data_IF_581609112533
#
_entry.id   IF_581609112533
#
_cell.length_a   1.000
_cell.length_b   1.000
_cell.length_c   1.000
_cell.angle_alpha   90.00
_cell.angle_beta   90.00
_cell.angle_gamma   90.00
#
_symmetry.space_group_name_H-M   'P 1'
#
loop_
_entity.id
_entity.type
_entity.pdbx_description
1 polymer ?
#
# COMPACT_ATOMS: atom_id res chain seq x y z
N UNK A 1 -6.61 -19.57 11.70
CA UNK A 1 -7.08 -18.89 10.65
C UNK A 1 -7.04 -17.42 10.46
N UNK A 2 -7.69 -16.74 11.76
CA UNK A 2 -7.96 -14.89 12.17
C UNK A 2 -6.96 -14.11 12.13
N UNK A 3 -6.35 -15.60 13.62
CA UNK A 3 -5.38 -14.46 14.31
C UNK A 3 -4.21 -14.92 13.34
N UNK A 4 -3.72 -15.53 12.56
CA UNK A 4 -2.57 -15.81 11.39
C UNK A 4 -2.50 -15.47 10.67
N UNK A 5 -3.50 -14.97 10.07
CA UNK A 5 -3.35 -14.04 8.87
C UNK A 5 -3.12 -12.03 9.43
N UNK A 6 -3.71 -11.85 10.56
CA UNK A 6 -3.68 -11.09 11.29
C UNK A 6 -2.01 -10.33 11.44
N UNK A 7 -1.33 -11.41 11.99
CA UNK A 7 0.34 -11.51 12.94
C UNK A 7 0.89 -11.24 11.34
N UNK A 8 0.74 -12.44 10.01
CA UNK A 8 1.15 -12.31 8.92
C UNK A 8 1.38 -10.69 8.80
N UNK A 9 0.27 -10.35 8.36
CA UNK A 9 0.01 -8.29 8.10
C UNK A 9 0.84 -7.49 8.48
N UNK A 10 0.45 -8.02 10.31
CA UNK A 10 1.57 -7.08 11.15
C UNK A 10 3.02 -7.48 10.55
N UNK A 11 3.87 -8.63 10.19
CA UNK A 11 4.86 -8.58 9.67
C UNK A 11 5.17 -8.09 8.64
N UNK A 12 4.53 -8.06 7.52
CA UNK A 12 4.47 -7.54 6.27
C UNK A 12 4.28 -6.28 6.55
N UNK A 13 3.55 -5.42 7.60
CA UNK A 13 3.87 -4.17 7.80
C UNK A 13 5.45 -3.54 8.12
N UNK A 14 5.96 -4.56 9.09
CA UNK A 14 7.21 -3.88 9.22
C UNK A 14 8.37 -4.64 8.51
N UNK A 15 8.02 -5.33 8.13
CA UNK A 15 8.85 -5.80 6.41
C UNK A 15 9.08 -4.35 5.52
N UNK A 16 7.33 -3.87 5.10
CA UNK A 16 8.29 -3.20 4.20
C UNK A 16 8.27 -1.76 4.68
N UNK A 17 7.68 -1.28 5.81
CA UNK A 17 8.51 -0.55 6.79
C UNK A 17 10.34 -0.11 6.52
N UNK A 18 10.44 -1.62 6.36
CA UNK A 18 12.15 -1.42 6.52
C UNK A 18 12.56 -1.59 5.41
N UNK A 19 11.83 -1.96 4.44
CA UNK A 19 12.37 -1.99 2.72
C UNK A 19 12.10 -0.24 2.47
N UNK A 20 10.62 0.27 2.73
CA UNK A 20 10.81 1.75 2.48
C UNK A 20 11.71 2.86 3.61
N UNK A 21 12.36 2.12 4.47
CA UNK A 21 13.78 2.22 5.07
C UNK A 21 15.13 3.05 4.58
N UNK A 22 15.15 1.87 4.05
CA UNK A 22 16.20 1.70 2.85
C UNK A 22 16.18 2.09 1.42
N UNK A 23 14.88 2.01 1.05
CA UNK A 23 14.71 2.37 -0.60
C UNK A 23 13.60 3.11 -0.66
N UNK A 24 13.68 4.67 -0.27
CA UNK A 24 12.49 5.69 -0.22
C UNK A 24 11.66 6.07 -1.19
N UNK A 25 12.17 5.35 -2.60
CA UNK A 25 11.37 5.11 -3.84
C UNK A 25 11.13 3.70 -4.24
N UNK A 26 10.87 3.11 -3.65
CA UNK A 26 10.74 1.44 -3.77
C UNK A 26 8.61 1.73 -3.54
N UNK A 27 8.65 1.72 -4.94
CA UNK A 27 6.92 2.29 -5.21
C UNK A 27 5.91 0.51 -4.31
N UNK A 28 6.46 -0.42 -4.70
CA UNK A 28 5.97 -1.71 -4.78
C UNK A 28 6.19 -2.15 -2.87
N UNK A 29 6.57 -1.38 -2.31
CA UNK A 29 6.95 -1.59 -0.64
C UNK A 29 5.79 -0.45 -0.24
N UNK A 30 5.09 0.54 -0.83
CA UNK A 30 3.96 1.27 -0.34
C UNK A 30 2.89 0.70 -0.77
N UNK A 31 2.81 0.23 -2.12
CA UNK A 31 1.85 -0.25 -2.36
C UNK A 31 1.12 -1.77 -1.58
N UNK A 32 2.26 -2.03 -0.89
CA UNK A 32 2.38 -3.68 -0.36
C UNK A 32 1.86 -3.46 1.10
N UNK A 33 2.51 -2.57 1.90
CA UNK A 33 2.13 -1.94 2.92
C UNK A 33 0.88 -1.59 2.97
N UNK A 34 0.14 -0.75 2.02
CA UNK A 34 -1.20 -0.02 1.92
C UNK A 34 -2.14 -1.64 1.86
N UNK A 35 -1.73 -2.50 1.33
CA UNK A 35 -2.35 -3.66 1.32
C UNK A 35 -2.33 -4.03 2.55
N UNK A 36 -1.45 -4.61 3.31
CA UNK A 36 -1.55 -5.33 4.28
C UNK A 36 -1.99 -4.05 5.47
N UNK A 37 -2.25 -2.78 5.27
CA UNK A 37 -2.94 -2.25 6.27
C UNK A 37 -4.33 -2.05 6.24
N UNK A 38 -5.13 -2.28 5.11
CA UNK A 38 -6.62 -2.41 4.49
C UNK A 38 -7.01 -4.32 5.22
N UNK A 39 -5.94 -4.66 5.48
CA UNK A 39 -6.23 -6.00 5.95
C UNK A 39 -6.68 -6.23 7.22
N UNK A 40 -5.84 -5.10 8.09
CA UNK A 40 -5.80 -4.81 9.41
C UNK A 40 -6.73 -3.24 9.90
N UNK A 41 -7.71 -2.97 8.78
CA UNK A 41 -8.42 -2.14 8.77
C UNK A 41 -7.84 -0.58 9.00
N UNK A 42 -6.39 -0.42 9.03
CA UNK A 42 -6.30 1.06 9.12
C UNK A 42 -6.01 1.42 7.25
N UNK A 43 -7.25 1.97 7.38
CA UNK A 43 -7.86 2.73 6.06
C UNK A 43 -6.53 3.99 5.70
N UNK A 44 -6.96 4.77 6.65
CA UNK A 44 -6.27 6.09 6.61
C UNK A 44 -4.78 5.32 6.10
N UNK A 45 -3.82 5.05 6.66
CA UNK A 45 -2.87 4.62 6.62
C UNK A 45 -2.29 3.42 5.24
N UNK A 46 -3.60 3.15 5.06
CA UNK A 46 -3.37 2.34 3.40
C UNK A 46 -3.80 3.59 2.42
N UNK A 47 -4.33 4.22 2.55
CA UNK A 47 -4.52 5.39 1.66
C UNK A 47 -3.53 6.16 1.34
N UNK A 48 -2.57 6.83 2.39
CA UNK A 48 -1.23 7.52 2.76
C UNK A 48 -0.43 6.65 1.28
N UNK A 49 -0.19 4.97 2.14
CA UNK A 49 1.12 4.41 1.54
C UNK A 49 0.16 4.48 -0.51
N UNK A 50 -1.03 3.96 -0.58
CA UNK A 50 -1.01 3.62 -2.09
C UNK A 50 -1.13 4.84 -2.72
N UNK A 51 -1.59 6.31 -2.29
CA UNK A 51 -0.81 7.47 -2.94
C UNK A 51 0.35 7.37 -2.93
N UNK A 52 0.99 7.12 -1.95
CA UNK A 52 2.76 7.40 -2.27
C UNK A 52 3.27 6.28 -3.10
N UNK A 53 2.57 5.15 -3.25
CA UNK A 53 2.99 4.32 -4.23
C UNK A 53 2.63 5.03 -5.84
N UNK A 54 1.33 5.65 -5.88
CA UNK A 54 0.96 5.72 -7.26
C UNK A 54 2.12 7.23 -7.53
N UNK A 55 2.51 8.11 -6.71
CA UNK A 55 3.36 9.06 -7.04
C UNK A 55 4.71 8.28 -7.79
N UNK A 56 5.25 7.54 -7.06
CA UNK A 56 6.56 6.63 -7.34
C UNK A 56 6.35 6.04 -8.94
N UNK A 57 5.18 5.27 -8.26
CA UNK A 57 4.64 4.53 -9.85
C UNK A 57 5.24 5.91 -11.43
N UNK A 58 4.44 6.81 -11.29
CA UNK A 58 4.57 7.53 -12.40
C UNK A 58 5.35 8.53 -12.31
N UNK A 59 6.15 8.62 -11.37
CA UNK A 59 8.19 9.55 -11.49
C UNK A 59 9.10 8.18 -12.15
N UNK A 60 8.87 7.15 -12.39
CA UNK A 60 9.25 5.67 -12.40
C UNK A 60 8.97 5.85 -14.20
N UNK A 61 7.45 6.26 -14.44
CA UNK A 61 7.10 5.81 -15.72
C UNK A 61 6.40 4.55 -16.08
N UNK A 62 6.14 4.04 -14.88
CA UNK A 62 5.37 2.66 -14.69
C UNK A 62 3.99 3.08 -14.57
N UNK A 63 3.60 3.12 -15.88
CA UNK A 63 2.05 3.69 -16.25
C UNK A 63 1.25 2.44 -15.72
N UNK A 64 1.06 1.84 -15.85
CA UNK A 64 0.44 0.53 -15.75
C UNK A 64 0.26 0.43 -14.05
N UNK A 65 1.15 0.37 -13.56
CA UNK A 65 1.06 -0.20 -12.03
C UNK A 65 0.44 1.18 -11.35
N UNK A 66 0.97 2.27 -12.13
CA UNK A 66 0.47 3.90 -11.53
C UNK A 66 -1.05 3.96 -11.56
N UNK A 67 -1.71 3.38 -12.92
CA UNK A 67 -3.22 3.13 -13.38
C UNK A 67 -3.90 2.58 -12.18
N UNK A 68 -3.38 1.08 -11.86
CA UNK A 68 -3.64 0.12 -10.40
C UNK A 68 -3.76 0.71 -9.05
N UNK A 69 -2.79 1.29 -8.72
CA UNK A 69 -3.04 2.10 -7.70
C UNK A 69 -4.08 3.14 -7.32
N UNK A 70 -4.28 4.24 -8.53
CA UNK A 70 -5.39 5.01 -9.07
C UNK A 70 -6.37 4.52 -8.79
N UNK A 71 -7.00 2.91 -9.86
CA UNK A 71 -8.35 2.78 -9.56
C UNK A 71 -8.22 1.61 -7.65
N UNK A 72 -7.20 1.67 -7.59
CA UNK A 72 -7.30 1.11 -5.63
C UNK A 72 -7.66 2.46 -5.15
N UNK A 73 -7.51 3.38 -5.16
CA UNK A 73 -7.53 4.50 -4.42
C UNK A 73 -9.06 5.17 -4.74
N UNK A 74 -9.55 4.99 -5.98
CA UNK A 74 -10.84 5.04 -6.23
C UNK A 74 -11.84 4.08 -5.89
N UNK A 75 -11.76 3.27 -5.08
CA UNK A 75 -12.37 1.58 -4.94
C UNK A 75 -11.98 2.51 -3.45
N UNK A 76 -11.29 2.52 -2.68
CA UNK A 76 -11.62 3.11 -1.06
C UNK A 76 -11.98 4.29 -1.25
N UNK A 77 -12.05 5.06 -1.75
CA UNK A 77 -12.38 6.24 -2.03
C UNK A 77 -14.57 6.36 -2.03
N UNK A 78 -14.96 5.42 -2.95
CA UNK A 78 -16.31 5.01 -3.49
C UNK A 78 -17.11 4.39 -2.21
N UNK A 79 -16.27 3.01 -1.51
CA UNK A 79 -16.31 2.22 -0.65
C UNK A 79 -16.76 3.08 0.68
N UNK A 80 -16.53 4.25 1.22
CA UNK A 80 -16.37 4.77 2.18
C UNK A 80 -17.07 6.13 2.42
N UNK A 81 -18.54 6.40 1.10
CA UNK A 81 -18.81 7.19 0.96
C UNK A 81 -20.69 7.29 1.44
#
# INVERSE_FOLDING_TARGET
>A
MAYENLQEYEGAIVDYSQAIRLLPYFAQAYYKRGNARLELKDKNGAVEDIEKSAQLFREQGDTEKFLLAQDKLSQLSVNFS
#
